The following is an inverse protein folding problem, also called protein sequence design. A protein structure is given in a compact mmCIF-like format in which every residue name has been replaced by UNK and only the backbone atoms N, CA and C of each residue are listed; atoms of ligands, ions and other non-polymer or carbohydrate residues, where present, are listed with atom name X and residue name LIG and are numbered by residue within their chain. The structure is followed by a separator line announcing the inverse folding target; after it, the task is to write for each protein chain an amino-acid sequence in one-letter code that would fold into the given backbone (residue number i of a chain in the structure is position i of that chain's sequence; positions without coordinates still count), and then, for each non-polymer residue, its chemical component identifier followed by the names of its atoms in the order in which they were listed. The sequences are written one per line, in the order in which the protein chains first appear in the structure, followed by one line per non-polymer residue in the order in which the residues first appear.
data_IF_200408357495
#
_entry.id   IF_200408357495
#
_cell.length_a   1.000
_cell.length_b   1.000
_cell.length_c   1.000
_cell.angle_alpha   90.00
_cell.angle_beta   90.00
_cell.angle_gamma   90.00
#
_symmetry.space_group_name_H-M   'P 1'
#
loop_
_entity.id
_entity.type
_entity.pdbx_description
1 polymer ?
#
# COMPACT_ATOMS: atom_id res chain seq x y z
N UNK A 1 -21.37 -34.53 -26.45
CA UNK A 1 -22.21 -33.78 -27.79
C UNK A 1 -21.16 -32.94 -28.36
N UNK A 2 -21.26 -33.10 -29.66
CA UNK A 2 -21.24 -33.23 -30.90
C UNK A 2 -20.80 -31.51 -31.48
N UNK A 3 -19.11 -31.09 -31.22
CA UNK A 3 -18.96 -29.38 -31.37
C UNK A 3 -19.26 -29.69 -32.49
N UNK A 4 -20.68 -28.71 -33.28
CA UNK A 4 -21.34 -28.13 -34.26
C UNK A 4 -20.51 -27.57 -34.55
N UNK A 5 -19.69 -27.69 -36.16
CA UNK A 5 -18.62 -26.82 -36.88
C UNK A 5 -19.29 -25.83 -38.04
N UNK A 6 -18.73 -24.77 -37.68
CA UNK A 6 -19.24 -23.86 -38.33
C UNK A 6 -18.19 -23.25 -39.70
N UNK A 7 -18.63 -22.47 -40.80
CA UNK A 7 -17.86 -21.86 -42.08
C UNK A 7 -18.22 -20.33 -40.78
N UNK A 8 -17.10 -19.73 -41.17
CA UNK A 8 -17.61 -17.94 -40.33
C UNK A 8 -16.35 -16.98 -41.60
N UNK A 9 -15.99 -15.67 -41.18
CA UNK A 9 -15.69 -15.02 -41.79
C UNK A 9 -15.08 -14.16 -40.38
N UNK A 10 -13.84 -13.60 -40.65
CA UNK A 10 -13.37 -12.76 -39.62
C UNK A 10 -13.53 -11.63 -40.15
N UNK A 11 -14.45 -10.67 -38.78
CA UNK A 11 -14.44 -9.21 -38.63
C UNK A 11 -13.83 -8.54 -38.72
N UNK A 12 -12.55 -8.53 -38.47
CA UNK A 12 -11.21 -7.73 -39.38
C UNK A 12 -10.58 -7.36 -40.66
N UNK A 13 -10.48 -9.00 -41.07
CA UNK A 13 -9.86 -8.80 -42.25
C UNK A 13 -10.93 -9.86 -43.57
N UNK A 14 -11.26 -10.22 -43.04
CA UNK A 14 -12.84 -10.92 -44.37
C UNK A 14 -12.17 -12.33 -44.46
N UNK A 15 -11.29 -12.29 -43.59
CA UNK A 15 -10.43 -14.29 -44.21
C UNK A 15 -11.64 -15.20 -43.67
N UNK A 16 -12.24 -15.94 -44.81
CA UNK A 16 -13.02 -17.44 -44.61
C UNK A 16 -12.21 -18.57 -43.58
N UNK A 17 -12.96 -18.67 -42.51
CA UNK A 17 -12.80 -19.73 -41.37
C UNK A 17 -13.11 -20.79 -41.42
N UNK A 18 -12.72 -22.12 -41.46
CA UNK A 18 -13.54 -23.53 -41.55
C UNK A 18 -13.99 -24.08 -40.50
N UNK A 19 -14.61 -24.96 -39.99
CA UNK A 19 -14.43 -25.52 -38.96
C UNK A 19 -14.64 -24.98 -37.37
N UNK A 20 -14.75 -23.88 -37.55
CA UNK A 20 -14.94 -23.13 -36.17
C UNK A 20 -16.03 -23.29 -35.35
N UNK A 21 -16.06 -23.20 -34.00
CA UNK A 21 -16.99 -22.99 -33.62
C UNK A 21 -17.77 -21.90 -33.53
N UNK A 22 -19.35 -21.69 -33.01
CA UNK A 22 -20.46 -20.93 -33.28
C UNK A 22 -20.15 -19.77 -32.01
N UNK A 23 -19.49 -19.00 -31.59
CA UNK A 23 -18.85 -17.97 -31.18
C UNK A 23 -17.47 -17.34 -31.61
N UNK A 24 -16.87 -18.16 -32.52
CA UNK A 24 -15.22 -17.32 -32.85
C UNK A 24 -15.73 -16.21 -34.37
N UNK A 25 -14.99 -15.22 -34.10
CA UNK A 25 -15.11 -13.46 -34.84
C UNK A 25 -14.14 -13.58 -35.25
N UNK A 26 -12.89 -13.66 -35.36
CA UNK A 26 -11.55 -13.51 -35.90
C UNK A 26 -10.76 -14.66 -36.30
N UNK A 27 -10.25 -14.44 -37.17
CA UNK A 27 -8.93 -15.13 -37.82
C UNK A 27 -7.82 -15.27 -36.56
N UNK A 28 -7.51 -16.31 -36.52
CA UNK A 28 -5.90 -16.82 -35.34
C UNK A 28 -5.11 -15.48 -35.32
N UNK A 29 -5.00 -15.01 -36.77
CA UNK A 29 -3.63 -13.85 -36.75
C UNK A 29 -4.38 -12.28 -36.29
N UNK A 30 -5.87 -12.15 -36.48
CA UNK A 30 -6.40 -10.64 -35.98
C UNK A 30 -6.42 -10.99 -34.58
N UNK A 31 -6.61 -12.75 -34.20
CA UNK A 31 -6.75 -12.48 -32.52
C UNK A 31 -5.89 -12.00 -32.04
N UNK A 32 -4.39 -12.59 -32.45
CA UNK A 32 -3.20 -12.87 -31.61
C UNK A 32 -2.98 -11.17 -32.14
N UNK A 33 -3.01 -10.42 -32.38
CA UNK A 33 -2.92 -8.69 -32.94
C UNK A 33 -3.26 -8.02 -31.89
N UNK A 34 -5.02 -8.59 -31.53
CA UNK A 34 -5.59 -7.88 -30.73
C UNK A 34 -5.09 -8.59 -28.88
N UNK A 35 -5.02 -9.70 -28.78
CA UNK A 35 -4.55 -9.90 -27.48
C UNK A 35 -3.12 -9.51 -27.38
N UNK A 36 -2.36 -9.41 -27.84
CA UNK A 36 -0.94 -8.87 -28.29
C UNK A 36 -1.04 -6.78 -27.66
N UNK A 37 -1.94 -5.81 -28.25
CA UNK A 37 -2.33 -5.01 -27.67
C UNK A 37 -2.82 -4.65 -26.64
N UNK A 38 -4.01 -5.75 -26.58
CA UNK A 38 -4.69 -5.75 -24.90
C UNK A 38 -3.27 -5.77 -24.17
N UNK A 39 -2.51 -6.86 -23.86
CA UNK A 39 -1.35 -7.52 -23.44
C UNK A 39 -0.38 -6.00 -22.80
N UNK A 40 0.01 -4.69 -24.12
CA UNK A 40 0.28 -3.41 -24.16
C UNK A 40 -0.30 -2.63 -23.12
N UNK A 41 -1.34 -2.75 -23.70
CA UNK A 41 -2.43 -1.95 -22.43
C UNK A 41 -2.21 -2.03 -21.26
N UNK A 42 -2.39 -2.91 -20.93
CA UNK A 42 -2.27 -3.99 -19.55
C UNK A 42 -1.07 -3.28 -18.70
N UNK A 43 -0.05 -3.75 -19.58
CA UNK A 43 1.66 -3.15 -19.20
C UNK A 43 1.53 -1.57 -18.50
N UNK A 44 1.35 -0.78 -19.73
CA UNK A 44 1.03 0.35 -19.49
C UNK A 44 0.16 0.31 -18.58
N UNK A 45 -1.09 0.49 -18.07
CA UNK A 45 -1.86 0.79 -17.15
C UNK A 45 -1.21 -0.05 -16.04
N UNK A 46 -0.49 -0.66 -15.66
CA UNK A 46 0.11 -1.40 -14.42
C UNK A 46 1.63 -0.50 -14.03
N UNK A 47 1.96 0.28 -15.07
CA UNK A 47 3.45 0.86 -14.64
C UNK A 47 2.89 1.84 -14.21
N UNK A 48 1.49 2.90 -14.82
CA UNK A 48 0.68 4.09 -14.54
C UNK A 48 0.67 3.74 -12.79
N UNK A 49 -0.44 3.06 -12.76
CA UNK A 49 -0.85 2.80 -11.42
C UNK A 49 0.80 2.41 -10.39
N UNK A 50 1.39 2.52 -10.73
CA UNK A 50 2.64 1.80 -9.94
C UNK A 50 3.61 3.18 -9.88
N UNK A 51 3.69 4.00 -10.52
CA UNK A 51 3.91 5.07 -10.99
C UNK A 51 2.91 6.24 -9.72
N UNK A 52 1.93 5.98 -9.74
CA UNK A 52 0.82 6.98 -8.97
C UNK A 52 0.78 6.57 -7.41
N UNK A 53 1.12 5.09 -7.19
CA UNK A 53 1.25 4.66 -5.69
C UNK A 53 3.06 4.62 -5.44
N UNK A 54 3.95 4.80 -6.10
CA UNK A 54 5.02 5.85 -5.71
C UNK A 54 5.00 6.81 -5.44
N UNK A 55 4.57 7.78 -6.36
CA UNK A 55 4.06 9.03 -6.11
C UNK A 55 3.72 9.33 -4.70
N UNK A 56 2.02 8.34 -3.95
CA UNK A 56 1.43 8.46 -2.88
C UNK A 56 2.38 7.98 -1.92
N UNK A 57 3.21 7.28 -2.05
CA UNK A 57 4.27 6.64 -1.09
C UNK A 57 5.58 7.64 -0.52
N UNK A 58 5.47 8.48 -1.80
CA UNK A 58 6.50 9.30 -1.19
C UNK A 58 5.98 11.14 -0.63
N UNK A 59 4.81 11.26 -0.49
CA UNK A 59 3.72 12.18 -0.20
C UNK A 59 3.82 11.42 1.67
N UNK A 60 3.29 10.22 1.50
CA UNK A 60 2.87 9.57 2.77
C UNK A 60 4.64 9.97 3.54
N UNK A 61 5.31 9.06 2.87
CA UNK A 61 7.17 9.36 3.86
C UNK A 61 7.16 10.71 4.01
N UNK A 62 7.29 11.98 3.27
CA UNK A 62 7.14 13.11 3.82
C UNK A 62 6.25 13.71 4.63
N UNK A 63 4.88 13.51 4.48
CA UNK A 63 3.90 12.91 5.99
C UNK A 63 4.55 12.79 6.90
N UNK A 64 5.10 11.88 7.28
CA UNK A 64 5.92 11.12 8.31
C UNK A 64 6.92 11.45 9.05
N UNK A 65 7.65 12.09 7.75
CA UNK A 65 8.61 13.11 8.30
C UNK A 65 8.79 14.35 8.96
N UNK A 66 7.87 15.06 8.55
CA UNK A 66 6.83 16.46 8.94
C UNK A 66 6.59 16.08 10.11
N UNK A 67 5.65 14.90 10.33
CA UNK A 67 4.67 14.51 11.92
C UNK A 67 5.66 12.84 12.93
N UNK A 68 6.47 12.95 13.03
CA UNK A 68 7.11 11.95 13.69
C UNK A 68 6.63 11.27 14.69
N UNK A 69 5.94 10.36 14.48
CA UNK A 69 5.32 9.46 16.05
C UNK A 69 6.31 9.49 17.09
N UNK A 70 6.24 9.95 18.16
CA UNK A 70 6.50 9.89 19.26
C UNK A 70 7.61 8.30 19.25
N UNK A 71 8.63 8.36 19.94
CA UNK A 71 9.54 7.14 20.01
C UNK A 71 8.51 5.99 20.67
N UNK A 72 8.94 4.94 20.65
CA UNK A 72 7.89 3.78 21.37
C UNK A 72 8.27 4.17 22.79
N UNK A 73 7.44 3.76 24.09
CA UNK A 73 8.25 4.10 25.06
C UNK A 73 9.52 2.93 25.66
N UNK A 74 10.90 3.58 26.09
CA UNK A 74 11.41 2.15 26.70
C UNK A 74 11.04 1.53 27.54
N UNK A 75 11.37 0.47 28.38
CA UNK A 75 11.06 -0.31 29.35
C UNK A 75 11.41 0.36 30.48
N UNK A 76 12.28 1.24 30.52
CA UNK A 76 12.46 2.38 31.83
C UNK A 76 10.93 3.57 31.87
N UNK A 77 10.76 3.98 30.48
CA UNK A 77 9.37 4.63 30.49
C UNK A 77 8.17 3.93 30.52
N UNK A 78 8.32 2.58 30.34
CA UNK A 78 6.70 2.35 30.49
C UNK A 78 6.15 2.64 31.48
N UNK A 79 4.89 2.47 31.35
CA UNK A 79 3.82 2.90 32.36
C UNK A 79 3.95 1.82 33.87
N UNK A 80 4.44 0.77 33.72
CA UNK A 80 4.73 -0.46 34.46
C UNK A 80 5.86 0.45 35.07
N UNK A 81 6.76 1.00 34.74
CA UNK A 81 8.01 1.33 35.13
C UNK A 81 7.76 2.80 35.67
N UNK A 82 6.68 3.84 35.31
CA UNK A 82 6.27 4.81 35.88
C UNK A 82 5.54 4.62 37.14
N UNK A 83 4.63 3.39 37.22
CA UNK A 83 3.65 2.80 38.12
C UNK A 83 4.77 2.72 39.36
N UNK A 84 5.90 1.87 39.19
CA UNK A 84 7.00 1.43 40.04
C UNK A 84 7.84 2.21 40.79
N UNK A 85 8.01 3.77 40.17
CA UNK A 85 8.68 4.98 40.69
C UNK A 85 7.46 5.56 41.42
N UNK A 86 6.33 5.57 41.03
CA UNK A 86 5.14 6.70 41.88
C UNK A 86 4.60 5.76 43.30
N UNK A 87 4.51 4.55 42.75
CA UNK A 87 4.79 3.46 44.25
C UNK A 87 5.54 3.81 44.85
N UNK A 88 7.09 3.84 45.05
CA UNK A 88 7.55 3.72 45.55
C UNK A 88 7.97 5.08 46.56
N UNK A 89 7.52 6.09 45.95
CA UNK A 89 7.40 7.47 45.98
C UNK A 89 6.61 8.21 46.55
N UNK A 90 5.34 7.04 47.18
CA UNK A 90 4.17 7.53 47.63
C UNK A 90 3.16 8.86 46.71
N UNK A 91 3.48 8.48 45.16
CA UNK A 91 2.62 9.42 44.53
C UNK A 91 1.78 8.42 43.41
N UNK A 92 0.67 9.26 42.92
CA UNK A 92 -0.01 8.37 42.30
C UNK A 92 0.69 8.81 40.71
N UNK A 93 0.60 8.25 39.63
CA UNK A 93 1.01 8.16 38.47
C UNK A 93 0.97 9.55 37.66
N UNK A 94 -0.34 10.12 37.86
CA UNK A 94 0.04 11.50 37.52
C UNK A 94 0.53 12.82 37.93
N UNK A 95 1.00 12.25 39.63
CA UNK A 95 1.79 13.31 39.95
C UNK A 95 3.40 12.59 40.31
N UNK A 96 3.50 11.60 39.44
CA UNK A 96 5.14 11.34 39.36
C UNK A 96 5.33 12.14 37.88
N UNK A 97 4.74 11.57 36.86
CA UNK A 97 4.55 12.28 35.48
C UNK A 97 4.86 13.69 35.24
N UNK A 98 3.99 14.33 36.47
CA UNK A 98 4.16 15.91 36.75
C UNK A 98 5.71 16.12 37.11
N UNK A 99 5.82 15.11 38.86
CA UNK A 99 7.10 15.55 38.84
C UNK A 99 7.99 15.81 38.27
N UNK A 100 8.29 14.02 37.23
CA UNK A 100 9.18 13.83 36.44
C UNK A 100 9.53 14.96 35.10
N UNK A 101 8.11 15.54 34.84
CA UNK A 101 8.08 16.85 34.17
C UNK A 101 8.80 17.91 34.56
N UNK A 102 9.17 18.33 35.83
CA UNK A 102 9.20 19.37 36.56
C UNK A 102 10.80 19.35 36.46
N UNK A 103 11.25 18.82 37.07
CA UNK A 103 12.64 18.15 37.37
C UNK A 103 13.34 18.18 35.83
N UNK A 104 13.22 17.53 34.46
CA UNK A 104 13.78 18.15 33.85
C UNK A 104 13.42 19.50 32.97
N UNK A 105 12.03 20.31 33.72
CA UNK A 105 12.23 21.43 33.43
C UNK A 105 13.27 22.41 33.77
N UNK A 106 13.54 22.17 35.38
CA UNK A 106 15.02 22.93 36.10
C UNK A 106 16.14 22.39 35.71
N UNK A 107 16.18 21.03 35.43
CA UNK A 107 18.04 20.82 34.73
C UNK A 107 18.00 21.57 33.58
N UNK A 108 16.59 21.28 32.35
CA UNK A 108 17.07 22.23 30.90
C UNK A 108 17.12 23.77 31.00
N UNK A 109 16.69 24.69 32.35
CA UNK A 109 17.13 25.44 32.96
C UNK A 109 18.80 25.99 33.45
N UNK A 110 19.09 24.43 34.25
CA UNK A 110 20.89 24.61 34.95
C UNK A 110 20.19 24.93 36.37
N UNK A 111 19.28 24.55 37.05
CA UNK A 111 18.70 25.22 38.38
C UNK A 111 19.18 23.93 39.10
N UNK A 112 19.26 22.58 38.38
CA UNK A 112 19.37 21.20 39.05
C UNK A 112 20.43 20.74 38.51
#
# INVERSE_FOLDING_TARGET
MGTSVYTRICEDCGVVMENVGATRRFCPACLAKRSAEKARNADRAKRAEWKEWEAQRKVEQELRKAFPHPPKPTAENSIQAVNARAKAAGRSYGQQVLFERRQKELKDRGEI
#
